data_IF_838540394859
#
_entry.id   IF_838540394859
#
_cell.length_a   1.000
_cell.length_b   1.000
_cell.length_c   1.000
_cell.angle_alpha   90.00
_cell.angle_beta   90.00
_cell.angle_gamma   90.00
#
_symmetry.space_group_name_H-M   'P 1'
#
loop_
_entity.id
_entity.type
_entity.pdbx_description
1 polymer ?
#
# COMPACT_ATOMS: atom_id res chain seq x y z
N UNK A 1 -12.02 -4.10 -72.42
CA UNK A 1 -10.12 -4.41 -71.38
C UNK A 1 -10.80 -3.85 -70.25
N UNK A 2 -10.64 -4.10 -69.19
CA UNK A 2 -11.03 -4.07 -67.81
C UNK A 2 -10.10 -3.66 -66.89
N UNK A 3 -10.05 -2.24 -66.40
CA UNK A 3 -8.28 -1.95 -65.92
C UNK A 3 -8.99 -1.52 -64.58
N UNK A 4 -8.57 -2.25 -63.56
CA UNK A 4 -8.29 -2.41 -62.12
C UNK A 4 -7.53 -0.78 -61.52
N UNK A 5 -8.32 0.06 -60.96
CA UNK A 5 -7.18 0.45 -60.49
C UNK A 5 -6.04 0.04 -59.42
N UNK A 6 -4.89 0.21 -59.42
CA UNK A 6 -3.26 -0.50 -58.40
C UNK A 6 -4.16 0.31 -56.82
N UNK A 7 -4.19 -0.65 -56.08
CA UNK A 7 -4.59 -0.55 -54.60
C UNK A 7 -3.48 0.32 -54.06
N UNK A 8 -3.44 1.98 -54.09
CA UNK A 8 -2.04 2.53 -53.61
C UNK A 8 -2.42 1.76 -51.55
N UNK A 9 -0.84 1.53 -51.17
CA UNK A 9 -0.34 1.54 -50.11
C UNK A 9 -0.87 1.87 -49.01
N UNK A 10 -1.78 1.64 -47.98
CA UNK A 10 -2.30 2.07 -47.32
C UNK A 10 -1.31 3.44 -46.73
N UNK A 11 -2.06 4.74 -46.73
CA UNK A 11 -1.42 5.61 -45.93
C UNK A 11 -1.37 5.24 -44.72
N UNK A 12 -0.26 5.11 -43.63
CA UNK A 12 0.03 4.79 -42.12
C UNK A 12 -0.55 6.04 -41.62
N UNK A 13 -1.84 5.97 -40.44
CA UNK A 13 -2.38 6.63 -40.30
C UNK A 13 -1.52 7.48 -39.29
N UNK A 14 -1.83 8.63 -39.21
CA UNK A 14 -0.87 9.81 -37.86
C UNK A 14 -0.80 8.90 -36.50
N UNK A 15 -0.40 7.93 -36.07
CA UNK A 15 -0.21 7.41 -34.88
C UNK A 15 1.08 6.47 -34.74
N UNK A 16 1.79 6.96 -35.91
CA UNK A 16 3.65 6.67 -35.32
C UNK A 16 3.84 6.88 -34.23
N UNK A 17 3.89 5.76 -33.52
CA UNK A 17 4.72 5.90 -31.63
C UNK A 17 5.75 6.27 -31.83
N UNK A 18 6.04 7.67 -31.62
CA UNK A 18 7.45 8.29 -32.29
C UNK A 18 9.27 7.52 -30.83
N UNK A 19 9.20 6.53 -31.47
CA UNK A 19 10.38 5.94 -31.36
C UNK A 19 11.68 6.70 -30.92
N UNK A 20 11.63 7.59 -29.70
CA UNK A 20 12.66 8.03 -29.03
C UNK A 20 13.80 7.16 -28.79
N UNK A 21 15.13 6.82 -29.55
CA UNK A 21 16.29 6.52 -29.85
C UNK A 21 17.23 6.60 -28.48
N UNK A 22 17.43 6.50 -27.07
CA UNK A 22 18.85 6.62 -26.38
C UNK A 22 20.03 6.20 -26.01
N UNK A 23 21.02 6.47 -26.41
CA UNK A 23 22.43 5.99 -26.23
C UNK A 23 22.70 6.23 -25.00
N UNK A 24 23.24 5.52 -24.03
CA UNK A 24 23.64 5.54 -22.57
C UNK A 24 24.33 4.79 -22.40
N UNK A 25 25.51 5.20 -21.95
CA UNK A 25 26.96 4.25 -21.66
C UNK A 25 27.16 3.75 -20.26
N UNK A 26 27.89 3.00 -19.70
CA UNK A 26 27.80 2.98 -18.13
C UNK A 26 29.23 2.61 -18.00
N UNK A 27 29.44 3.28 -17.44
CA UNK A 27 31.15 2.75 -16.84
C UNK A 27 31.06 0.84 -15.85
N UNK A 28 32.12 0.72 -15.34
CA UNK A 28 32.08 -0.40 -14.54
C UNK A 28 31.33 -0.29 -12.94
N UNK A 29 31.31 0.81 -12.68
CA UNK A 29 31.04 0.64 -11.14
C UNK A 29 29.61 0.54 -11.55
N UNK A 30 28.73 1.64 -12.54
CA UNK A 30 27.65 1.87 -12.98
C UNK A 30 26.65 0.61 -13.22
N UNK A 31 27.47 -0.05 -14.15
CA UNK A 31 27.43 -1.79 -14.02
C UNK A 31 26.85 -2.53 -13.14
N UNK A 32 27.97 -2.59 -12.15
CA UNK A 32 27.83 -3.37 -10.89
C UNK A 32 26.70 -2.88 -10.49
N UNK A 33 26.18 -1.27 -10.06
CA UNK A 33 24.88 -0.91 -9.55
C UNK A 33 24.01 -1.53 -9.96
N UNK A 34 23.79 -1.27 -11.44
CA UNK A 34 23.01 -1.84 -12.27
C UNK A 34 22.20 -3.48 -12.31
N UNK A 35 23.63 -4.34 -12.01
CA UNK A 35 23.34 -5.54 -11.84
C UNK A 35 22.59 -5.91 -10.42
N UNK A 36 22.89 -4.75 -9.63
CA UNK A 36 22.29 -5.16 -8.12
C UNK A 36 20.78 -4.76 -8.28
N UNK A 37 20.45 -3.48 -8.85
CA UNK A 37 19.59 -3.31 -9.00
C UNK A 37 18.15 -4.07 -10.11
N UNK A 38 19.10 -4.97 -11.11
CA UNK A 38 18.11 -6.05 -11.45
C UNK A 38 17.95 -7.32 -10.81
N UNK A 39 18.69 -7.92 -9.64
CA UNK A 39 18.50 -8.98 -8.74
C UNK A 39 17.24 -7.90 -7.93
N UNK A 40 17.50 -7.05 -7.14
CA UNK A 40 16.46 -6.39 -6.20
C UNK A 40 15.81 -6.14 -6.61
N UNK A 41 14.85 -5.65 -7.80
CA UNK A 41 13.64 -5.67 -8.89
C UNK A 41 13.44 -6.85 -9.53
N UNK A 42 14.00 -8.00 -9.77
CA UNK A 42 13.41 -9.03 -10.47
C UNK A 42 13.90 -8.94 -11.61
N UNK A 43 14.21 -7.99 -12.50
CA UNK A 43 14.21 -7.01 -13.71
C UNK A 43 15.49 -7.73 -14.53
N UNK A 44 15.66 -8.78 -14.96
CA UNK A 44 16.45 -9.03 -15.74
C UNK A 44 17.38 -8.40 -17.00
N UNK A 45 16.23 -8.00 -17.73
CA UNK A 45 16.78 -7.08 -19.06
C UNK A 45 17.31 -5.55 -18.64
N UNK A 46 18.33 -5.34 -18.88
CA UNK A 46 18.97 -4.19 -18.74
C UNK A 46 17.94 -2.37 -19.32
N UNK A 47 17.51 -3.35 -20.47
CA UNK A 47 16.86 -1.66 -20.88
C UNK A 47 15.35 -1.31 -20.35
N UNK A 48 14.70 -2.63 -20.09
CA UNK A 48 13.94 -2.77 -18.76
C UNK A 48 14.03 -1.80 -17.58
N UNK A 49 14.94 -2.27 -16.63
CA UNK A 49 15.29 -1.67 -15.75
C UNK A 49 15.83 -0.54 -15.84
N UNK A 50 16.35 -0.03 -17.00
CA UNK A 50 16.93 1.48 -17.28
C UNK A 50 15.42 2.27 -17.35
N UNK A 51 14.45 1.79 -17.83
CA UNK A 51 13.17 2.43 -17.96
C UNK A 51 12.65 2.49 -16.93
N UNK A 52 12.28 1.18 -15.96
CA UNK A 52 12.12 1.45 -14.44
C UNK A 52 12.47 1.81 -13.88
N UNK A 53 13.75 2.40 -13.75
CA UNK A 53 14.43 3.42 -13.03
C UNK A 53 14.26 4.53 -13.33
N UNK A 54 13.93 4.87 -14.55
CA UNK A 54 14.16 6.35 -15.09
C UNK A 54 12.55 6.92 -14.76
N UNK A 55 11.36 6.01 -14.62
CA UNK A 55 10.37 5.87 -14.32
C UNK A 55 9.62 6.38 -13.57
N UNK A 56 10.46 5.27 -12.28
CA UNK A 56 10.13 5.47 -11.45
C UNK A 56 10.12 7.38 -10.37
N UNK A 57 9.14 7.30 -10.29
CA UNK A 57 9.49 9.03 -9.17
C UNK A 57 10.88 8.58 -8.18
N UNK A 58 11.78 9.76 -8.49
CA UNK A 58 12.91 9.97 -7.55
C UNK A 58 12.28 9.80 -6.21
N UNK A 59 12.64 9.32 -5.24
CA UNK A 59 12.78 9.64 -3.76
C UNK A 59 11.09 9.26 -3.35
N UNK A 60 10.49 7.91 -3.67
CA UNK A 60 9.66 7.05 -2.48
C UNK A 60 10.62 7.13 -1.13
N UNK A 61 10.63 8.08 -0.01
CA UNK A 61 11.31 8.33 1.11
C UNK A 61 11.24 6.94 1.57
N UNK A 62 10.51 5.56 1.33
CA UNK A 62 10.41 4.84 2.01
C UNK A 62 10.46 3.58 1.25
N UNK A 63 11.39 2.86 2.49
CA UNK A 63 12.63 2.06 2.22
C UNK A 63 12.16 0.56 1.43
N UNK A 64 13.11 0.13 0.46
CA UNK A 64 12.66 -1.07 -0.37
C UNK A 64 12.04 -2.14 0.89
N UNK A 65 12.54 -2.30 1.34
CA UNK A 65 12.02 -3.46 2.83
C UNK A 65 10.56 -3.19 3.21
N UNK A 66 9.56 -2.19 3.01
CA UNK A 66 8.63 -2.16 2.96
C UNK A 66 7.28 -2.03 2.23
N UNK A 67 7.21 -2.96 1.54
CA UNK A 67 6.88 -3.08 0.56
C UNK A 67 4.93 -2.64 0.39
N UNK A 68 4.62 -2.66 -1.43
CA UNK A 68 3.60 -2.14 -0.82
C UNK A 68 2.07 -2.92 -0.44
N UNK A 69 2.19 -4.27 -0.01
CA UNK A 69 1.30 -5.26 0.51
C UNK A 69 1.15 -4.63 2.12
N UNK A 70 2.83 -4.46 2.44
CA UNK A 70 3.09 -4.11 4.07
C UNK A 70 2.55 -2.64 4.28
N UNK A 71 2.52 -2.09 3.37
CA UNK A 71 1.53 -0.32 3.66
C UNK A 71 0.23 -0.81 3.75
N UNK A 72 -0.36 -1.27 2.65
CA UNK A 72 -1.73 -2.02 3.07
C UNK A 72 -2.39 -2.52 4.07
N UNK A 73 -1.58 -3.27 4.45
CA UNK A 73 -1.95 -4.05 6.05
C UNK A 73 -1.94 -2.69 7.21
N UNK A 74 -0.83 -1.92 7.44
CA UNK A 74 -0.68 -1.07 8.10
C UNK A 74 -1.87 0.18 7.71
N UNK A 75 -1.81 0.27 6.98
CA UNK A 75 -3.66 1.20 6.50
C UNK A 75 -4.81 0.75 6.84
N UNK A 76 -4.69 -0.59 6.47
CA UNK A 76 -6.02 -1.68 7.19
C UNK A 76 -6.36 -1.74 8.89
N UNK A 77 -4.76 -1.92 9.15
CA UNK A 77 -4.49 -1.94 10.64
C UNK A 77 -4.85 -0.84 11.05
N UNK A 78 -4.86 0.54 10.94
CA UNK A 78 -5.06 1.78 11.18
C UNK A 78 -6.54 2.40 11.16
N UNK A 79 -7.01 1.25 10.55
CA UNK A 79 -8.65 1.74 9.59
C UNK A 79 -9.53 1.40 11.00
N UNK A 80 -8.97 -0.36 11.24
CA UNK A 80 -9.41 -1.11 12.23
C UNK A 80 -9.41 -0.66 13.25
N UNK A 81 -8.50 0.20 13.85
CA UNK A 81 -8.57 1.01 15.46
C UNK A 81 -9.48 1.94 15.04
N UNK A 82 -9.50 3.02 14.16
CA UNK A 82 -10.58 4.00 14.35
C UNK A 82 -11.25 3.14 13.79
N UNK A 83 -11.80 2.18 13.43
CA UNK A 83 -13.52 2.29 13.56
C UNK A 83 -13.92 1.77 14.89
N UNK A 84 -13.08 0.86 15.64
CA UNK A 84 -12.97 0.10 17.16
C UNK A 84 -13.00 1.79 18.15
N UNK A 85 -12.23 2.64 17.93
CA UNK A 85 -12.57 3.63 18.78
C UNK A 85 -13.88 4.42 18.83
N UNK A 86 -14.32 4.83 17.39
CA UNK A 86 -15.93 4.99 16.91
C UNK A 86 -16.63 4.23 17.70
N UNK A 87 -16.62 3.25 17.60
CA UNK A 87 -17.63 1.94 18.00
C UNK A 87 -17.88 2.28 19.49
N UNK A 88 -16.67 2.42 20.75
CA UNK A 88 -16.52 3.01 22.04
C UNK A 88 -17.52 3.92 22.46
N UNK A 89 -17.00 5.06 21.38
CA UNK A 89 -17.57 6.89 21.53
C UNK A 89 -18.74 6.49 21.24
N UNK A 90 -19.29 5.73 20.43
CA UNK A 90 -20.72 5.59 20.02
C UNK A 90 -21.76 4.76 21.53
N UNK A 91 -21.15 4.09 22.23
CA UNK A 91 -21.86 3.16 23.46
C UNK A 91 -21.43 3.95 24.80
N UNK A 92 -20.58 4.79 24.24
CA UNK A 92 -20.55 5.95 25.59
C UNK A 92 -21.39 6.90 25.88
N UNK A 93 -21.38 7.52 24.47
CA UNK A 93 -22.99 8.54 23.94
C UNK A 93 -24.21 7.46 24.33
N UNK A 94 -24.17 6.32 23.74
CA UNK A 94 -25.76 5.86 24.01
C UNK A 94 -25.82 5.69 25.57
N UNK A 95 -24.63 5.10 26.31
CA UNK A 95 -25.08 5.27 27.84
C UNK A 95 -25.23 6.56 28.60
N UNK A 96 -24.60 7.83 28.07
CA UNK A 96 -24.86 8.95 27.96
C UNK A 96 -26.01 9.36 28.10
N UNK A 97 -26.53 8.83 27.24
CA UNK A 97 -28.08 9.26 26.46
C UNK A 97 -29.46 8.49 27.22
N UNK A 98 -28.84 7.28 28.19
CA UNK A 98 -30.05 6.62 28.96
C UNK A 98 -29.65 6.23 30.45
N UNK A 99 -28.61 6.88 30.32
CA UNK A 99 -28.52 7.14 32.42
C UNK A 99 -29.26 8.33 33.10
N UNK A 100 -29.87 7.86 33.74
CA UNK A 100 -30.68 8.83 34.80
C UNK A 100 -30.24 9.58 35.57
N UNK A 101 -28.35 9.37 35.65
CA UNK A 101 -27.95 9.74 37.06
C UNK A 101 -26.37 9.23 36.49
N UNK A 102 -25.44 9.76 36.55
CA UNK A 102 -24.15 9.34 35.86
C UNK A 102 -23.85 8.15 36.10
N UNK A 103 -23.72 7.30 37.04
CA UNK A 103 -23.45 5.47 37.52
C UNK A 103 -23.90 4.89 36.33
N UNK A 104 -24.38 5.29 35.24
CA UNK A 104 -24.48 3.87 34.41
C UNK A 104 -23.46 3.83 32.83
N UNK A 105 -22.93 4.83 32.68
CA UNK A 105 -21.54 5.10 32.01
C UNK A 105 -20.41 4.84 32.34
N UNK A 106 -19.98 5.01 34.08
CA UNK A 106 -18.79 4.33 34.61
C UNK A 106 -18.97 2.96 35.09
N UNK A 107 -20.18 2.78 35.30
CA UNK A 107 -19.98 0.76 35.12
C UNK A 107 -19.66 0.29 33.97
N UNK A 108 -19.95 0.63 32.39
CA UNK A 108 -19.56 0.64 31.01
C UNK A 108 -18.72 1.04 30.93
N UNK A 109 -17.78 1.94 31.22
CA UNK A 109 -16.32 2.02 31.14
C UNK A 109 -15.44 1.31 32.16
N UNK A 110 -15.96 0.97 33.07
CA UNK A 110 -15.04 -0.04 34.19
C UNK A 110 -15.28 -1.21 34.23
N UNK A 111 -16.31 -2.00 33.42
CA UNK A 111 -16.93 -3.11 33.56
C UNK A 111 -15.76 -3.82 32.52
N UNK A 112 -14.61 -4.75 33.21
CA UNK A 112 -13.46 -5.87 33.05
C UNK A 112 -14.10 -7.10 33.07
N UNK A 113 -15.28 -7.49 32.66
CA UNK A 113 -15.90 -8.27 32.26
C UNK A 113 -15.38 -9.30 30.72
N UNK A 114 -15.22 -10.32 30.69
CA UNK A 114 -14.91 -11.05 29.39
C UNK A 114 -15.92 -10.54 28.34
N UNK A 115 -17.54 -10.45 28.91
CA UNK A 115 -18.46 -9.73 28.14
C UNK A 115 -18.90 -8.24 27.74
N UNK A 116 -17.59 -7.50 28.35
CA UNK A 116 -17.72 -6.10 28.65
C UNK A 116 -17.03 -5.65 26.89
N UNK A 117 -18.32 -4.97 26.26
CA UNK A 117 -18.44 -4.76 25.19
C UNK A 117 -16.94 -3.34 24.69
N UNK A 118 -16.73 -2.51 25.75
CA UNK A 118 -15.81 -1.47 25.95
C UNK A 118 -14.21 -2.49 25.98
N UNK A 119 -14.11 -3.64 26.80
CA UNK A 119 -13.25 -4.25 27.16
C UNK A 119 -12.87 -5.27 25.84
N UNK A 120 -13.99 -5.80 24.98
CA UNK A 120 -13.66 -6.83 23.78
C UNK A 120 -12.75 -5.37 22.70
N UNK A 121 -13.28 -4.50 22.82
CA UNK A 121 -13.04 -3.60 21.98
C UNK A 121 -11.29 -3.04 21.97
N UNK A 122 -11.37 -2.58 23.31
CA UNK A 122 -9.74 -2.45 23.41
C UNK A 122 -8.95 -3.20 23.73
N UNK A 123 -9.62 -4.86 23.93
CA UNK A 123 -8.59 -5.77 23.85
C UNK A 123 -8.30 -6.18 21.93
N UNK A 124 -9.61 -5.75 20.80
CA UNK A 124 -9.04 -5.92 19.58
C UNK A 124 -8.00 -4.45 19.30
N UNK A 125 -8.62 -3.76 19.98
CA UNK A 125 -7.13 -2.56 19.88
C UNK A 125 -5.78 -3.31 19.70
N UNK A 126 -5.58 -3.02 21.31
CA UNK A 126 -4.21 -3.69 21.53
C UNK A 126 -4.40 -4.90 20.43
N UNK A 127 -4.68 -6.22 20.48
CA UNK A 127 -4.22 -7.09 18.88
C UNK A 127 -3.49 -6.40 17.57
N UNK A 128 -4.58 -5.87 17.39
CA UNK A 128 -4.02 -4.78 16.10
C UNK A 128 -2.81 -3.56 16.21
N UNK A 129 -2.49 -3.48 17.30
CA UNK A 129 -1.20 -2.69 17.64
C UNK A 129 -0.59 -3.87 17.57
N UNK A 130 0.11 -5.08 18.39
CA UNK A 130 0.94 -6.09 17.93
C UNK A 130 0.86 -6.10 16.80
N UNK A 131 0.01 -6.35 15.86
CA UNK A 131 0.40 -6.78 14.53
C UNK A 131 0.86 -5.96 13.47
N UNK A 132 0.22 -4.39 13.95
CA UNK A 132 1.22 -3.11 13.14
C UNK A 132 2.93 -2.99 13.49
N UNK A 133 2.70 -3.51 14.81
CA UNK A 133 4.13 -3.46 15.57
C UNK A 133 4.49 -4.42 14.50
N UNK A 134 4.58 -5.64 14.63
CA UNK A 134 5.48 -6.91 14.31
C UNK A 134 5.58 -6.42 12.38
N UNK A 135 4.30 -5.88 11.90
CA UNK A 135 4.85 -5.41 10.38
C UNK A 135 5.60 -4.65 10.22
N UNK A 136 5.72 -3.32 11.15
CA UNK A 136 6.74 -1.72 10.80
C UNK A 136 8.52 -2.76 11.15
N UNK A 137 7.89 -3.73 11.97
CA UNK A 137 9.79 -4.20 12.15
C UNK A 137 10.57 -5.25 11.82
N UNK A 138 9.45 -5.93 10.58
CA UNK A 138 9.85 -6.86 9.90
C UNK A 138 9.39 -8.46 9.99
N UNK A 139 9.02 -8.78 11.23
CA UNK A 139 8.37 -9.60 11.68
C UNK A 139 7.66 -10.48 11.07
N UNK A 140 7.76 -11.40 10.32
CA UNK A 140 7.21 -12.43 9.82
C UNK A 140 5.91 -12.85 11.55
N UNK A 141 5.01 -13.04 10.85
CA UNK A 141 3.58 -13.45 11.59
C UNK A 141 4.28 -14.95 11.41
N UNK A 142 3.99 -16.08 12.50
CA UNK A 142 4.30 -17.45 12.10
C UNK A 142 2.89 -17.48 12.14
#
# INVERSE_FOLDING_TARGET
>A
MNIKPRSGRPQKSADEKRSLILRISFNAAEQRVLTKHSKTYGIPKKSSLIRFLALREPDSIISPDFSYDDRVRLLEGVYNISSNLNQIMLLIRQAEAEAEVGSDVYKLITDSSDNSPVMQAFSSINSLFVGIEKALIGVKLK
#
